data_IF_662193456398
#
_entry.id   IF_662193456398
#
_cell.length_a   1.000
_cell.length_b   1.000
_cell.length_c   1.000
_cell.angle_alpha   90.00
_cell.angle_beta   90.00
_cell.angle_gamma   90.00
#
_symmetry.space_group_name_H-M   'P 1'
#
loop_
_entity.id
_entity.type
_entity.pdbx_description
1 polymer ?
#
# COMPACT_ATOMS: atom_id res chain seq x y z
N UNK A 1 3.75 9.26 -14.56
CA UNK A 1 3.44 9.74 -15.30
C UNK A 1 2.14 8.07 -16.23
N UNK A 2 1.10 8.51 -16.50
CA UNK A 2 -0.19 7.90 -16.95
C UNK A 2 -0.22 8.18 -18.36
N UNK A 3 -0.93 7.29 -19.23
CA UNK A 3 -1.67 7.27 -20.81
C UNK A 3 -2.88 6.64 -21.28
N UNK A 4 -3.37 7.01 -21.19
CA UNK A 4 -4.70 6.54 -21.93
C UNK A 4 -4.78 6.77 -23.44
N UNK A 5 -4.76 5.90 -24.26
CA UNK A 5 -5.35 6.08 -25.68
C UNK A 5 -6.49 5.62 -26.11
N UNK A 6 -7.39 6.49 -26.89
CA UNK A 6 -8.56 5.93 -27.46
C UNK A 6 -8.94 6.23 -28.47
N UNK A 7 -10.10 5.35 -29.18
CA UNK A 7 -10.46 5.37 -30.72
C UNK A 7 -11.85 6.60 -30.13
N UNK A 8 -12.09 7.45 -31.40
CA UNK A 8 -13.42 7.84 -31.46
C UNK A 8 -14.04 7.04 -31.70
N UNK A 9 -13.95 5.74 -32.56
CA UNK A 9 -15.48 4.67 -32.43
C UNK A 9 -15.35 4.09 -31.27
N UNK A 10 -14.47 3.63 -30.32
CA UNK A 10 -14.71 3.28 -29.42
C UNK A 10 -15.60 3.80 -28.37
N UNK A 11 -15.28 5.02 -28.48
CA UNK A 11 -16.32 5.70 -27.46
C UNK A 11 -17.65 6.19 -28.12
N UNK A 12 -17.72 6.08 -29.51
CA UNK A 12 -19.12 6.48 -30.04
C UNK A 12 -19.85 4.80 -29.61
N UNK A 13 -19.29 3.81 -29.59
CA UNK A 13 -19.80 2.38 -29.33
C UNK A 13 -20.19 2.20 -28.17
N UNK A 14 -19.31 2.92 -27.19
CA UNK A 14 -19.34 2.94 -25.39
C UNK A 14 -18.54 4.35 -24.96
N UNK A 15 -19.61 5.03 -24.40
CA UNK A 15 -19.71 6.14 -23.94
C UNK A 15 -18.48 6.29 -22.80
N UNK A 16 -18.52 4.95 -21.71
CA UNK A 16 -18.12 4.61 -20.44
C UNK A 16 -16.69 4.14 -20.68
N UNK A 17 -16.44 4.13 -22.15
CA UNK A 17 -14.85 3.40 -22.02
C UNK A 17 -13.57 4.37 -21.25
N UNK A 18 -13.85 5.81 -22.13
CA UNK A 18 -13.13 7.15 -21.37
C UNK A 18 -12.91 7.39 -19.87
N UNK A 19 -14.10 6.66 -19.34
CA UNK A 19 -14.75 7.23 -17.81
C UNK A 19 -13.65 5.60 -17.08
N UNK A 20 -13.98 4.55 -17.38
CA UNK A 20 -13.76 3.85 -16.78
C UNK A 20 -12.26 3.35 -17.67
N UNK A 21 -11.34 4.03 -18.48
CA UNK A 21 -10.47 3.84 -18.80
C UNK A 21 -9.18 5.39 -17.74
N UNK A 22 -10.22 6.22 -17.42
CA UNK A 22 -9.44 7.37 -16.54
C UNK A 22 -9.31 7.21 -14.54
N UNK A 23 -10.42 5.96 -14.22
CA UNK A 23 -10.58 5.72 -13.28
C UNK A 23 -9.37 4.64 -13.18
N UNK A 24 -8.99 3.55 -14.28
CA UNK A 24 -8.20 2.65 -14.18
C UNK A 24 -6.64 3.46 -14.24
N UNK A 25 -6.49 4.34 -14.78
CA UNK A 25 -5.25 5.39 -15.10
C UNK A 25 -4.91 5.78 -13.28
N UNK A 26 -5.99 6.34 -12.73
CA UNK A 26 -6.01 7.08 -11.71
C UNK A 26 -5.71 5.54 -10.56
N UNK A 27 -6.08 4.38 -10.36
CA UNK A 27 -5.76 3.48 -9.62
C UNK A 27 -4.58 2.94 -9.99
N UNK A 28 -3.51 2.62 -11.41
CA UNK A 28 -2.53 2.87 -11.51
C UNK A 28 -1.58 4.22 -10.86
N UNK A 29 -1.47 5.00 -11.07
CA UNK A 29 -0.81 6.33 -10.60
C UNK A 29 -0.89 5.97 -8.88
N UNK A 30 -2.33 5.41 -8.36
CA UNK A 30 -1.89 5.30 -7.17
C UNK A 30 -1.46 4.13 -6.65
N UNK A 31 -1.24 3.06 -7.27
CA UNK A 31 -0.25 1.95 -7.01
C UNK A 31 1.23 1.96 -7.56
N UNK A 32 1.31 2.69 -8.18
CA UNK A 32 2.91 3.36 -8.22
C UNK A 32 3.30 4.07 -6.77
N UNK A 33 2.14 5.07 -6.36
CA UNK A 33 2.75 5.66 -5.39
C UNK A 33 3.07 4.64 -4.10
N UNK A 34 1.74 4.35 -4.35
CA UNK A 34 2.21 3.22 -2.72
C UNK A 34 3.35 2.44 -3.01
N UNK A 35 3.88 2.23 -4.09
CA UNK A 35 5.09 1.02 -4.62
C UNK A 35 6.13 2.09 -4.16
N UNK A 36 6.46 3.07 -4.15
CA UNK A 36 7.53 4.34 -4.32
C UNK A 36 7.75 4.26 -2.43
N UNK A 37 6.58 4.50 -1.90
CA UNK A 37 6.03 4.56 -0.22
C UNK A 37 6.89 3.63 0.16
N UNK A 38 6.68 2.05 0.02
CA UNK A 38 7.03 1.14 -0.07
C UNK A 38 8.29 1.02 0.16
N UNK A 39 9.02 1.43 -1.11
CA UNK A 39 10.57 0.94 -1.89
C UNK A 39 11.05 1.92 -0.50
N UNK A 40 10.34 3.10 0.08
CA UNK A 40 11.47 4.14 1.19
C UNK A 40 11.44 3.46 2.45
N UNK A 41 9.89 2.45 2.89
CA UNK A 41 10.44 1.84 3.66
C UNK A 41 10.95 0.84 4.02
N UNK A 42 11.50 0.03 2.77
CA UNK A 42 12.86 -0.94 2.65
C UNK A 42 14.36 -0.39 3.23
N UNK A 43 14.12 0.78 3.27
CA UNK A 43 15.37 1.46 3.47
C UNK A 43 15.64 1.50 5.00
N UNK A 44 14.50 1.31 6.17
CA UNK A 44 14.58 1.11 7.10
C UNK A 44 15.47 0.35 8.01
N UNK A 45 16.07 0.80 8.91
CA UNK A 45 17.65 0.43 9.69
C UNK A 45 17.28 -0.14 10.67
N UNK A 46 15.46 -0.40 11.24
CA UNK A 46 14.99 -0.96 12.27
C UNK A 46 14.49 -1.95 11.56
N UNK A 47 15.15 -3.50 12.61
CA UNK A 47 14.66 -4.93 11.52
C UNK A 47 13.86 -5.59 12.67
N UNK A 48 12.67 -6.50 12.40
CA UNK A 48 12.62 -7.56 13.58
C UNK A 48 12.25 -8.85 12.52
N UNK A 49 12.29 -9.85 13.48
CA UNK A 49 12.14 -11.26 12.54
C UNK A 49 10.86 -11.51 12.95
N UNK A 50 9.89 -11.77 12.44
CA UNK A 50 8.94 -12.96 12.13
C UNK A 50 9.54 -14.36 12.25
N UNK A 51 9.00 -14.53 13.04
CA UNK A 51 9.28 -16.76 13.70
C UNK A 51 8.01 -16.94 12.59
N UNK A 52 6.70 -16.26 12.98
CA UNK A 52 5.35 -17.40 13.08
C UNK A 52 4.00 -16.69 12.37
N UNK A 53 4.50 -15.06 12.45
CA UNK A 53 3.94 -14.32 12.41
C UNK A 53 1.97 -14.02 13.51
N UNK A 54 2.69 -14.42 14.65
CA UNK A 54 1.71 -15.08 15.46
C UNK A 54 1.74 -12.98 16.33
N UNK A 55 0.29 -13.15 17.34
CA UNK A 55 0.14 -12.29 18.56
C UNK A 55 1.47 -12.13 18.99
N UNK A 56 2.50 -13.11 19.56
CA UNK A 56 3.74 -12.71 19.85
C UNK A 56 4.75 -11.85 19.88
N UNK A 57 4.89 -12.34 17.81
CA UNK A 57 6.09 -11.82 17.31
C UNK A 57 5.74 -10.52 16.78
N UNK A 58 4.15 -9.93 16.74
CA UNK A 58 3.79 -8.72 16.19
C UNK A 58 3.80 -7.60 18.08
N UNK A 59 3.80 -8.12 18.90
CA UNK A 59 4.01 -7.50 20.74
C UNK A 59 5.27 -7.60 20.49
N UNK A 60 6.20 -8.11 20.38
CA UNK A 60 7.71 -8.10 20.34
C UNK A 60 8.23 -6.89 19.37
N UNK A 61 7.66 -6.58 18.15
CA UNK A 61 8.02 -5.65 17.28
C UNK A 61 7.46 -4.45 17.95
N UNK A 62 6.62 -4.29 18.37
CA UNK A 62 5.68 -3.16 18.70
C UNK A 62 6.48 -2.44 19.84
N UNK A 63 6.96 -3.56 20.71
CA UNK A 63 8.27 -3.42 21.75
C UNK A 63 9.66 -2.80 21.56
N UNK A 64 9.79 -3.12 20.57
CA UNK A 64 10.74 -2.46 19.88
C UNK A 64 10.77 -1.17 18.91
N UNK A 65 9.72 -0.62 18.84
CA UNK A 65 9.59 0.68 18.82
C UNK A 65 9.88 2.00 19.64
N UNK A 66 10.18 2.74 18.95
CA UNK A 66 11.26 3.70 20.28
C UNK A 66 10.57 4.90 20.81
N UNK A 67 9.47 5.02 19.90
CA UNK A 67 8.79 6.06 20.63
C UNK A 67 7.35 5.62 21.72
N UNK A 68 6.85 6.10 22.92
CA UNK A 68 6.18 5.75 24.15
C UNK A 68 4.84 5.48 23.46
N UNK A 69 4.63 6.95 22.74
CA UNK A 69 3.04 6.88 21.93
C UNK A 69 3.21 5.79 20.50
N UNK A 70 2.31 5.13 20.67
CA UNK A 70 2.11 4.06 19.61
C UNK A 70 0.38 4.63 18.99
N UNK A 71 0.57 6.02 18.98
CA UNK A 71 -0.45 6.72 18.27
C UNK A 71 -0.25 6.88 16.82
N UNK A 72 -1.46 6.51 15.91
CA UNK A 72 -0.61 6.41 14.16
C UNK A 72 0.15 5.77 13.78
N UNK A 73 0.40 4.64 14.61
CA UNK A 73 1.39 3.27 14.17
C UNK A 73 0.29 2.57 13.24
N UNK A 74 0.46 1.79 12.38
CA UNK A 74 0.10 1.42 11.28
C UNK A 74 1.05 -0.31 11.38
N UNK A 75 0.51 -1.26 11.16
CA UNK A 75 0.82 -2.87 10.02
C UNK A 75 1.09 -2.75 8.41
N UNK A 76 2.02 -2.82 8.13
CA UNK A 76 1.46 -3.04 6.49
C UNK A 76 2.11 -4.38 6.07
N UNK A 77 1.10 -4.88 5.13
CA UNK A 77 1.67 -6.45 5.32
C UNK A 77 1.44 -7.36 3.71
N UNK A 78 1.50 -8.03 3.50
CA UNK A 78 1.85 -8.53 1.71
C UNK A 78 0.29 -9.55 2.21
N UNK A 79 -0.58 -9.93 1.25
CA UNK A 79 -1.29 -10.54 1.06
C UNK A 79 -1.17 -12.37 2.20
N UNK A 80 -0.29 -12.36 1.20
CA UNK A 80 0.16 -14.22 1.80
C UNK A 80 0.89 -13.85 3.28
N UNK A 81 1.51 -13.14 4.16
CA UNK A 81 1.77 -12.90 5.07
C UNK A 81 0.10 -12.80 6.21
N UNK A 82 -1.01 -12.04 5.51
CA UNK A 82 -1.74 -12.30 6.16
C UNK A 82 -2.67 -13.40 6.23
N UNK A 83 -2.65 -14.07 5.21
CA UNK A 83 -3.05 -15.67 5.42
C UNK A 83 -2.49 -16.58 6.80
N UNK A 84 -0.99 -16.39 6.88
CA UNK A 84 -0.32 -16.64 7.68
C UNK A 84 -0.97 -16.05 9.50
N UNK A 85 -0.39 -14.78 9.43
CA UNK A 85 -1.42 -14.11 10.52
C UNK A 85 -3.37 -14.95 11.12
N UNK A 86 -3.73 -14.74 10.07
CA UNK A 86 -4.44 -15.84 10.08
C UNK A 86 -5.10 -17.03 10.59
N UNK A 87 -3.86 -17.84 9.88
CA UNK A 87 -3.81 -19.54 10.98
C UNK A 87 -3.50 -19.35 12.20
N UNK A 88 -2.27 -18.38 12.09
CA UNK A 88 -2.08 -18.39 13.41
C UNK A 88 -2.67 -17.91 15.19
N UNK A 89 -3.47 -16.99 14.60
CA UNK A 89 -4.32 -16.02 15.71
C UNK A 89 -5.33 -17.34 15.41
N UNK A 90 -5.88 -17.70 14.15
CA UNK A 90 -7.35 -18.67 14.27
C UNK A 90 -7.20 -19.70 15.28
N UNK A 91 -6.06 -20.09 15.73
CA UNK A 91 -6.26 -20.94 16.96
C UNK A 91 -6.93 -20.45 18.44
N UNK A 92 -6.39 -19.08 18.63
CA UNK A 92 -6.65 -18.73 19.91
C UNK A 92 -7.99 -17.49 19.55
N UNK A 93 -8.44 -17.07 18.10
CA UNK A 93 -9.77 -16.41 18.05
C UNK A 93 -10.98 -17.15 18.06
N UNK A 94 -10.55 -18.30 17.58
CA UNK A 94 -11.67 -19.58 16.71
C UNK A 94 -13.14 -19.00 18.33
N UNK A 95 -12.74 -18.37 19.41
CA UNK A 95 -13.65 -18.54 19.84
C UNK A 95 -14.93 -16.78 20.04
N UNK A 96 -13.77 -15.67 19.16
CA UNK A 96 -14.36 -14.44 18.63
C UNK A 96 -14.89 -15.06 17.53
N UNK A 97 -16.96 -14.34 17.63
CA UNK A 97 -18.01 -14.17 17.09
C UNK A 97 -17.24 -13.60 15.68
N UNK A 98 -16.99 -12.45 15.78
CA UNK A 98 -16.47 -11.66 14.49
C UNK A 98 -15.31 -12.64 14.08
N UNK A 99 -14.50 -13.07 14.64
CA UNK A 99 -13.55 -13.64 13.65
C UNK A 99 -13.62 -14.76 13.22
N UNK A 100 -14.65 -15.66 14.01
CA UNK A 100 -15.28 -17.09 13.51
C UNK A 100 -16.06 -16.57 12.15
N UNK A 101 -16.64 -16.20 11.90
CA UNK A 101 -18.39 -15.49 10.86
C UNK A 101 -17.30 -14.84 9.66
N UNK A 102 -15.85 -14.44 10.03
CA UNK A 102 -15.51 -13.28 8.82
C UNK A 102 -13.68 -13.62 8.53
N UNK A 103 -13.32 -14.23 9.59
CA UNK A 103 -11.55 -13.93 9.53
C UNK A 103 -11.37 -12.95 9.12
N UNK A 104 -11.86 -11.63 9.66
CA UNK A 104 -11.25 -9.88 9.39
C UNK A 104 -10.10 -10.05 10.89
N UNK A 105 -9.79 -9.33 10.25
CA UNK A 105 -8.06 -8.92 11.00
C UNK A 105 -8.16 -7.77 10.74
N UNK A 106 -8.83 -6.72 11.57
CA UNK A 106 -8.49 -5.14 11.42
C UNK A 106 -7.24 -4.46 12.26
N UNK A 107 -7.00 -5.38 13.18
CA UNK A 107 -6.21 -4.84 14.28
C UNK A 107 -5.39 -6.22 14.90
N UNK A 108 -4.18 -6.02 15.14
CA UNK A 108 -3.31 -6.65 15.87
C UNK A 108 -2.75 -6.12 17.13
N UNK A 109 -2.69 -5.97 18.18
CA UNK A 109 -2.19 -5.61 19.34
C UNK A 109 -2.43 -4.21 19.57
N UNK A 110 -3.99 -4.40 18.92
CA UNK A 110 -4.45 -2.16 18.77
C UNK A 110 -3.72 -1.57 17.83
N UNK A 111 -3.09 -2.23 17.33
CA UNK A 111 -2.77 -1.52 16.01
C UNK A 111 -3.34 -2.13 14.56
N UNK A 112 -3.45 -1.27 14.12
CA UNK A 112 -4.23 -1.38 12.24
C UNK A 112 -3.68 -2.01 11.68
N UNK A 113 -3.59 -3.28 10.71
CA UNK A 113 -3.62 -3.76 9.37
C UNK A 113 -3.84 -3.66 8.42
N UNK A 114 -2.77 -3.32 7.32
CA UNK A 114 -3.18 -2.76 6.12
C UNK A 114 -2.60 -3.57 5.03
N UNK A 115 -3.15 -3.98 4.09
CA UNK A 115 -2.59 -4.96 3.46
C UNK A 115 -2.78 -4.75 2.02
N UNK A 116 -1.25 -4.60 1.50
CA UNK A 116 -1.18 -4.29 0.21
C UNK A 116 -0.23 -5.16 -0.77
N UNK A 117 -0.77 -5.59 -1.79
CA UNK A 117 0.50 -6.70 -2.99
C UNK A 117 1.75 -5.89 -3.10
N UNK A 118 2.13 -4.48 -3.21
CA UNK A 118 3.27 -3.72 -3.21
C UNK A 118 4.02 -4.21 -2.35
N UNK A 119 3.62 -4.76 -0.87
CA UNK A 119 4.87 -5.70 -0.18
C UNK A 119 5.11 -6.66 -0.60
N UNK A 120 7.06 -6.97 -0.10
CA UNK A 120 7.38 -7.52 -0.80
C UNK A 120 6.92 -9.27 -0.11
N UNK A 121 6.86 -10.38 -0.93
CA UNK A 121 6.10 -11.42 0.15
C UNK A 121 7.40 -12.18 1.40
N UNK A 122 6.98 -12.51 2.25
CA UNK A 122 7.73 -12.55 3.40
C UNK A 122 8.16 -10.77 4.07
N UNK A 123 7.73 -10.29 4.24
CA UNK A 123 8.02 -9.21 4.79
C UNK A 123 6.48 -7.77 4.74
N UNK A 124 7.07 -7.28 5.99
CA UNK A 124 5.96 -6.32 6.23
C UNK A 124 6.60 -5.29 6.97
N UNK A 125 5.83 -4.22 7.42
CA UNK A 125 6.88 -2.91 7.87
C UNK A 125 5.29 -2.45 9.10
N UNK A 126 6.09 -1.82 10.24
CA UNK A 126 5.26 -1.42 11.04
C UNK A 126 5.81 0.32 11.06
N UNK A 127 4.67 1.07 10.94
CA UNK A 127 5.47 2.26 10.44
C UNK A 127 4.45 3.56 11.06
N UNK A 128 4.87 4.59 11.19
CA UNK A 128 3.76 5.31 11.53
C UNK A 128 4.03 6.76 10.20
N UNK A 129 2.67 7.62 10.26
CA UNK A 129 2.65 8.30 8.91
C UNK A 129 3.80 9.11 8.63
N UNK A 130 4.53 9.71 9.39
CA UNK A 130 5.48 10.75 9.69
C UNK A 130 6.72 10.20 9.52
N UNK A 131 7.08 8.76 9.02
CA UNK A 131 8.12 8.41 8.99
C UNK A 131 8.34 8.70 7.04
N UNK A 132 7.95 9.03 6.42
CA UNK A 132 7.30 9.15 4.77
C UNK A 132 7.15 10.61 4.36
N UNK A 133 7.62 11.40 3.91
CA UNK A 133 7.06 12.77 3.17
C UNK A 133 7.24 12.45 1.89
N UNK A 134 5.88 13.31 1.37
CA UNK A 134 5.86 13.02 0.20
C UNK A 134 6.26 14.92 -0.55
N UNK A 135 6.93 14.78 -1.15
CA UNK A 135 7.09 16.54 -1.61
C UNK A 135 6.55 16.34 -3.33
N UNK A 136 5.62 17.32 -2.98
CA UNK A 136 4.73 17.58 -4.38
C UNK A 136 5.58 19.41 -4.83
N UNK A 137 6.05 18.78 -6.27
CA UNK A 137 6.69 19.99 -6.88
C UNK A 137 5.64 20.49 -7.65
N UNK A 138 4.81 19.74 -8.87
CA UNK A 138 3.59 20.00 -9.64
C UNK A 138 2.34 19.10 -8.79
N UNK A 139 1.28 19.59 -9.19
CA UNK A 139 0.12 18.79 -9.01
C UNK A 139 -0.24 18.09 -10.46
N UNK A 140 -1.55 17.21 -10.33
CA UNK A 140 -1.91 16.48 -11.01
C UNK A 140 -2.03 17.50 -12.57
N UNK A 141 -1.47 17.07 -13.61
CA UNK A 141 -1.96 17.75 -14.87
C UNK A 141 -2.25 16.80 -15.67
N UNK A 142 -3.47 17.12 -16.42
CA UNK A 142 -4.00 15.93 -17.52
C UNK A 142 -4.31 17.13 -18.74
N UNK A 143 -3.63 16.95 -19.92
CA UNK A 143 -3.20 17.15 -20.69
C UNK A 143 -4.44 16.26 -22.19
N UNK A 144 -4.73 16.62 -22.79
CA UNK A 144 -5.29 15.59 -24.40
C UNK A 144 -5.16 16.51 -25.08
N UNK A 145 -4.26 15.46 -26.22
CA UNK A 145 -4.10 15.28 -27.95
C UNK A 145 -5.20 14.73 -28.87
N UNK A 146 -5.52 15.12 -29.71
CA UNK A 146 -6.24 14.67 -30.71
C UNK A 146 -5.28 14.25 -32.35
N UNK A 147 -5.16 13.53 -32.37
CA UNK A 147 -4.35 13.07 -33.61
C UNK A 147 -5.77 12.99 -34.74
N UNK A 148 -6.19 13.93 -35.59
CA UNK A 148 -6.94 13.51 -36.41
C UNK A 148 -7.35 13.05 -37.73
N UNK A 149 -5.90 12.55 -37.91
CA UNK A 149 -5.58 11.74 -39.23
C UNK A 149 -5.91 10.19 -38.65
N UNK A 150 -5.57 9.77 -37.51
CA UNK A 150 -5.95 8.41 -37.19
C UNK A 150 -7.65 8.59 -35.79
N UNK A 151 -7.86 9.59 -35.95
CA UNK A 151 -9.51 9.76 -35.22
C UNK A 151 -9.35 9.15 -33.79
N UNK A 152 -7.46 9.55 -33.04
CA UNK A 152 -7.28 8.76 -31.76
C UNK A 152 -7.17 9.77 -31.08
N UNK A 153 -7.90 10.12 -30.00
CA UNK A 153 -7.50 10.87 -28.60
C UNK A 153 -6.67 10.14 -27.47
N UNK A 154 -5.49 10.71 -27.00
CA UNK A 154 -4.47 10.93 -26.25
C UNK A 154 -4.65 11.69 -24.82
N UNK A 155 -4.73 10.78 -23.41
CA UNK A 155 -5.00 11.59 -22.48
C UNK A 155 -3.65 11.20 -21.77
N UNK A 156 -2.95 12.28 -21.70
CA UNK A 156 -1.66 12.29 -20.32
C UNK A 156 -2.09 12.77 -19.36
N UNK A 157 -1.86 11.79 -18.03
CA UNK A 157 -1.84 12.06 -17.06
C UNK A 157 -0.23 12.59 -16.19
N UNK A 158 0.08 13.34 -15.65
CA UNK A 158 1.60 13.53 -14.77
C UNK A 158 1.14 14.19 -13.54
N UNK A 159 1.85 13.92 -12.61
CA UNK A 159 2.22 14.40 -11.24
C UNK A 159 3.95 14.14 -11.17
N UNK A 160 4.21 15.44 -10.74
CA UNK A 160 5.35 15.59 -10.43
C UNK A 160 6.04 15.47 -8.98
N UNK A 161 6.15 14.46 -8.04
CA UNK A 161 6.37 14.28 -6.70
C UNK A 161 7.80 13.06 -6.70
N UNK A 162 8.32 13.72 -4.93
CA UNK A 162 9.33 12.49 -4.55
C UNK A 162 8.57 12.18 -3.18
N UNK A 163 9.04 10.60 -2.86
CA UNK A 163 8.87 10.20 -2.65
C UNK A 163 10.09 9.68 -1.41
N UNK A 164 10.07 10.28 0.08
CA UNK A 164 11.36 10.12 0.95
C UNK A 164 11.12 9.68 1.89
N UNK A 165 12.08 8.83 3.18
CA UNK A 165 11.91 8.22 3.99
C UNK A 165 12.64 9.59 5.10
N UNK A 166 12.10 10.37 5.84
CA UNK A 166 12.21 11.09 6.59
C UNK A 166 12.74 11.44 8.08
N UNK A 167 12.04 10.00 8.63
CA UNK A 167 12.29 9.58 9.72
C UNK A 167 12.34 8.05 9.83
N UNK A 168 13.77 7.42 9.58
CA UNK A 168 14.22 6.37 9.53
C UNK A 168 13.77 5.17 10.95
N UNK A 169 13.52 6.17 12.22
CA UNK A 169 13.53 5.61 13.21
C UNK A 169 11.74 5.29 13.73
N UNK A 170 11.09 5.48 12.67
CA UNK A 170 9.55 5.43 13.07
C UNK A 170 9.44 4.11 11.59
N UNK A 171 10.22 3.65 11.27
CA UNK A 171 9.50 2.31 10.16
C UNK A 171 10.61 0.92 11.19
N UNK A 172 9.77 0.24 11.25
CA UNK A 172 10.89 -1.11 11.37
C UNK A 172 9.77 -2.31 10.31
N UNK A 173 11.49 -2.68 9.53
CA UNK A 173 10.93 -3.24 8.75
C UNK A 173 10.51 -5.12 9.50
N UNK A 174 9.68 -5.54 8.77
CA UNK A 174 9.15 -7.13 9.53
C UNK A 174 9.63 -8.43 8.17
N UNK A 175 10.36 -8.89 8.76
CA UNK A 175 10.91 -9.78 7.64
C UNK A 175 10.72 -11.66 8.38
N UNK A 176 10.56 -12.83 7.71
CA UNK A 176 10.87 -13.85 7.67
C UNK A 176 12.56 -13.87 8.28
N UNK A 177 12.98 -14.48 9.20
CA UNK A 177 14.37 -14.58 9.57
C UNK A 177 14.95 -15.62 8.32
N UNK A 178 16.27 -15.01 8.15
CA UNK A 178 17.19 -15.42 6.82
C UNK A 178 17.85 -17.17 7.49
#
# INVERSE_FOLDING_TARGET
>A
QGHLPYFDEEEMKDPMVVEVGMKKLTDEMVNDLTSKIIAEFGKATLKHTMTNWNFDDFADAIAKYPYESEDGLFIMINPAEKAKVRKALGADLKYSEGFARTGYIGHVCGVPVIVSKAVPAGKGYLATKEAVTIFVKKGVEIEQARDADLRKNDIYARKCMVVALTDDTRVIELGAGA
#
